data_IF_719664326254
#
_entry.id   IF_719664326254
#
_cell.length_a   1.000
_cell.length_b   1.000
_cell.length_c   1.000
_cell.angle_alpha   90.00
_cell.angle_beta   90.00
_cell.angle_gamma   90.00
#
_symmetry.space_group_name_H-M   'P 1'
#
loop_
_entity.id
_entity.type
_entity.pdbx_description
1 polymer ?
#
# COMPACT_ATOMS: atom_id res chain seq x y z
N UNK A 1 -27.98 -4.57 -15.20
CA UNK A 1 -26.53 -4.74 -14.51
C UNK A 1 -26.28 -6.19 -15.06
N UNK A 2 -24.85 -6.37 -14.96
CA UNK A 2 -24.57 -7.68 -14.41
C UNK A 2 -24.59 -8.47 -13.64
N UNK A 3 -24.33 -10.11 -13.75
CA UNK A 3 -25.04 -10.73 -13.05
C UNK A 3 -23.50 -10.54 -11.67
N UNK A 4 -22.32 -10.67 -12.08
CA UNK A 4 -21.67 -10.64 -11.62
C UNK A 4 -21.31 -9.66 -10.43
N UNK A 5 -21.99 -8.84 -10.21
CA UNK A 5 -21.76 -7.42 -9.87
C UNK A 5 -22.91 -7.92 -9.23
N UNK A 6 -23.99 -8.31 -8.93
CA UNK A 6 -25.31 -8.54 -8.40
C UNK A 6 -24.74 -9.37 -7.26
N UNK A 7 -23.86 -10.53 -7.63
CA UNK A 7 -23.88 -12.20 -6.81
C UNK A 7 -22.38 -11.48 -5.52
N UNK A 8 -21.90 -10.14 -6.29
CA UNK A 8 -20.77 -9.37 -5.03
C UNK A 8 -21.53 -9.06 -4.38
N UNK A 9 -22.40 -8.29 -4.38
CA UNK A 9 -23.39 -7.29 -3.84
C UNK A 9 -23.84 -7.90 -2.88
N UNK A 10 -25.16 -9.65 -3.11
CA UNK A 10 -25.73 -10.04 -2.46
C UNK A 10 -24.49 -10.77 -1.38
N UNK A 11 -23.77 -11.23 -1.74
CA UNK A 11 -22.23 -12.11 -1.46
C UNK A 11 -22.07 -11.00 0.20
N UNK A 12 -22.02 -9.97 -0.01
CA UNK A 12 -21.41 -8.24 0.83
C UNK A 12 -22.69 -7.73 1.42
N UNK A 13 -23.93 -8.94 1.10
CA UNK A 13 -24.99 -8.39 2.41
C UNK A 13 -25.73 -7.02 1.96
N UNK A 14 -25.13 -6.67 0.75
CA UNK A 14 -25.75 -5.29 0.06
C UNK A 14 -26.51 -5.11 -0.67
N UNK A 15 -27.34 -6.39 -1.25
CA UNK A 15 -28.48 -6.90 -1.74
C UNK A 15 -29.30 -6.09 -2.40
N UNK A 16 -29.94 -5.09 -1.04
CA UNK A 16 -30.62 -3.83 -1.31
C UNK A 16 -30.07 -2.51 -1.75
N UNK A 17 -29.08 -2.92 -2.77
CA UNK A 17 -28.05 -1.36 -3.05
C UNK A 17 -28.35 -1.92 -4.40
N UNK A 18 -28.66 -3.11 -5.06
CA UNK A 18 -28.68 -3.32 -6.23
C UNK A 18 -29.43 -2.62 -7.12
N UNK A 19 -31.09 -2.20 -6.72
CA UNK A 19 -31.61 -1.26 -7.65
C UNK A 19 -30.96 0.21 -8.09
N UNK A 20 -30.34 0.37 -6.50
CA UNK A 20 -29.39 2.01 -6.62
C UNK A 20 -28.38 1.73 -7.89
N UNK A 21 -27.60 0.95 -7.71
CA UNK A 21 -26.76 0.77 -8.49
C UNK A 21 -26.98 0.64 -10.15
N UNK A 22 -28.28 -0.09 -9.92
CA UNK A 22 -28.76 -0.53 -11.63
C UNK A 22 -29.20 1.03 -11.87
N UNK A 23 -29.96 1.96 -11.18
CA UNK A 23 -30.95 3.42 -11.38
C UNK A 23 -29.40 4.51 -12.10
N UNK A 24 -28.65 3.91 -11.37
CA UNK A 24 -27.22 5.15 -11.03
C UNK A 24 -26.51 4.47 -12.66
N UNK A 25 -26.96 3.35 -12.93
CA UNK A 25 -25.75 2.72 -14.35
C UNK A 25 -24.12 2.26 -14.41
N UNK A 26 -24.38 1.84 -13.00
CA UNK A 26 -23.07 1.40 -12.44
C UNK A 26 -23.38 -0.52 -12.71
N UNK A 27 -22.17 -0.62 -13.88
CA UNK A 27 -21.83 -1.96 -14.23
C UNK A 27 -20.41 -2.43 -13.70
N UNK A 28 -20.08 -3.78 -14.00
CA UNK A 28 -18.81 -3.88 -13.74
C UNK A 28 -17.44 -2.96 -13.93
N UNK A 29 -17.49 -1.93 -14.97
CA UNK A 29 -16.51 -1.69 -15.30
C UNK A 29 -16.08 -0.48 -14.60
N UNK A 30 -17.37 0.49 -14.17
CA UNK A 30 -17.81 1.71 -13.30
C UNK A 30 -17.39 1.41 -12.12
N UNK A 31 -18.13 0.11 -11.84
CA UNK A 31 -17.80 -0.55 -10.00
C UNK A 31 -16.27 -0.50 -9.99
N UNK A 32 -15.59 -0.65 -10.69
CA UNK A 32 -13.78 -0.65 -10.58
C UNK A 32 -13.01 0.62 -10.14
N UNK A 33 -14.08 2.32 -10.73
CA UNK A 33 -13.23 3.03 -10.53
C UNK A 33 -14.63 4.18 -9.73
N UNK A 34 -15.37 3.46 -8.68
CA UNK A 34 -15.71 3.93 -7.56
C UNK A 34 -14.94 4.80 -6.54
N UNK A 35 -15.07 5.54 -6.44
CA UNK A 35 -14.68 6.77 -5.23
C UNK A 35 -15.39 6.64 -3.91
N UNK A 36 -14.45 7.39 -2.86
CA UNK A 36 -15.22 7.40 -1.19
C UNK A 36 -16.41 8.45 -1.66
N UNK A 37 -16.37 9.29 -3.00
CA UNK A 37 -17.41 10.54 -3.13
C UNK A 37 -18.46 9.80 -3.28
N UNK A 38 -18.53 8.80 -4.58
CA UNK A 38 -19.74 8.13 -5.36
C UNK A 38 -19.91 7.07 -4.27
N UNK A 39 -19.45 6.32 -3.34
CA UNK A 39 -19.55 5.49 -2.68
C UNK A 39 -20.52 6.28 -1.63
N UNK A 40 -20.25 7.52 -0.72
CA UNK A 40 -21.02 8.51 0.11
C UNK A 40 -22.59 8.45 -0.46
N UNK A 41 -22.35 8.91 -2.08
CA UNK A 41 -23.54 9.36 -2.80
C UNK A 41 -24.46 8.10 -2.81
N UNK A 42 -23.94 7.05 -3.52
CA UNK A 42 -24.80 5.96 -3.61
C UNK A 42 -25.40 5.04 -2.09
N UNK A 43 -24.52 5.20 -1.26
CA UNK A 43 -25.02 4.95 -0.24
C UNK A 43 -25.62 5.83 0.91
N UNK A 44 -25.92 7.02 0.31
CA UNK A 44 -26.52 8.05 1.11
C UNK A 44 -27.28 7.77 2.01
N UNK A 45 -28.38 6.51 1.51
CA UNK A 45 -29.58 6.53 2.61
C UNK A 45 -29.42 5.53 3.73
N UNK A 46 -27.99 5.06 3.47
CA UNK A 46 -27.83 3.77 4.43
C UNK A 46 -26.93 4.43 5.62
N UNK A 47 -26.73 3.75 6.87
CA UNK A 47 -25.79 4.10 8.31
C UNK A 47 -24.20 4.22 8.57
N UNK A 48 -23.91 4.98 8.80
CA UNK A 48 -22.44 4.99 9.13
C UNK A 48 -21.51 3.84 9.46
N UNK A 49 -22.54 2.72 9.51
CA UNK A 49 -21.95 1.48 10.03
C UNK A 49 -21.95 0.68 8.59
N UNK A 50 -23.21 1.03 7.69
CA UNK A 50 -23.19 0.21 6.51
C UNK A 50 -22.18 1.19 5.42
N UNK A 51 -22.31 2.07 5.14
CA UNK A 51 -20.66 2.59 4.51
C UNK A 51 -18.83 2.39 4.74
N UNK A 52 -18.85 2.44 5.75
CA UNK A 52 -17.60 1.37 6.69
C UNK A 52 -17.64 -0.17 6.10
N UNK A 53 -18.36 -0.58 6.50
CA UNK A 53 -18.29 -1.81 5.99
C UNK A 53 -18.45 -2.47 4.45
N UNK A 54 -19.27 -1.08 3.64
CA UNK A 54 -19.22 -0.97 1.87
C UNK A 54 -18.03 -1.00 1.72
N UNK A 55 -16.98 0.14 2.06
CA UNK A 55 -15.94 0.66 2.01
C UNK A 55 -14.78 -0.32 2.20
N UNK A 56 -14.63 -0.98 3.41
CA UNK A 56 -13.63 -1.84 3.33
C UNK A 56 -13.82 -3.38 2.26
N UNK A 57 -14.78 -4.05 2.44
CA UNK A 57 -15.24 -4.70 1.25
C UNK A 57 -14.75 -4.72 -0.26
N UNK A 58 -15.10 -3.04 -0.60
CA UNK A 58 -14.77 -2.99 -2.08
C UNK A 58 -13.19 -2.59 -1.97
N UNK A 59 -12.61 -1.93 -1.04
CA UNK A 59 -11.13 -1.94 -0.58
C UNK A 59 -10.29 -3.49 -1.46
N UNK A 60 -10.99 -4.24 -0.50
CA UNK A 60 -10.08 -5.79 -0.13
C UNK A 60 -10.50 -6.47 -1.74
N UNK A 61 -11.92 -6.02 -2.69
CA UNK A 61 -12.18 -6.54 -3.57
C UNK A 61 -11.42 -6.37 -4.72
N UNK A 62 -10.87 -4.37 -4.63
CA UNK A 62 -9.76 -4.34 -5.54
C UNK A 62 -8.39 -4.54 -5.15
N UNK A 63 -7.94 -5.07 -4.28
CA UNK A 63 -6.76 -5.49 -3.87
C UNK A 63 -6.73 -6.78 -4.18
N UNK A 64 -7.89 -7.63 -4.46
CA UNK A 64 -7.82 -9.17 -4.73
C UNK A 64 -7.89 -9.31 -5.63
N UNK A 65 -8.65 -8.49 -7.05
CA UNK A 65 -8.59 -8.40 -8.33
C UNK A 65 -7.51 -7.78 -9.11
N UNK A 66 -6.37 -7.02 -8.41
CA UNK A 66 -4.85 -6.77 -8.98
C UNK A 66 -4.11 -7.80 -8.75
N UNK A 67 -4.70 -8.78 -7.87
CA UNK A 67 -3.78 -10.02 -7.21
C UNK A 67 -5.07 -10.99 -7.67
N UNK A 68 -4.36 -11.30 -8.83
CA UNK A 68 -3.93 -12.86 -9.46
C UNK A 68 -3.23 -13.40 -9.31
N UNK A 69 -2.49 -14.75 -8.93
CA UNK A 69 -2.28 -15.47 -8.23
C UNK A 69 -0.61 -15.28 -8.36
N UNK A 70 -0.07 -15.33 -7.28
CA UNK A 70 1.51 -15.79 -7.43
C UNK A 70 1.10 -16.89 -6.27
N UNK A 71 1.04 -18.42 -6.98
CA UNK A 71 0.55 -19.31 -5.65
C UNK A 71 1.52 -19.90 -5.14
N UNK A 72 2.11 -19.19 -3.77
CA UNK A 72 3.55 -19.71 -3.42
C UNK A 72 2.87 -20.34 -1.71
N UNK A 73 3.19 -21.78 -2.12
CA UNK A 73 2.54 -23.09 -0.93
C UNK A 73 3.63 -22.53 0.25
N UNK A 74 3.03 -22.02 1.13
CA UNK A 74 3.67 -21.80 2.18
C UNK A 74 3.56 -22.81 3.64
N UNK A 75 3.94 -24.00 3.10
CA UNK A 75 3.74 -25.29 3.90
C UNK A 75 5.20 -24.75 4.94
N UNK A 76 4.11 -24.65 6.02
CA UNK A 76 4.32 -24.60 7.39
C UNK A 76 5.13 -25.98 7.73
N UNK A 77 6.43 -26.10 8.24
CA UNK A 77 6.64 -27.69 8.73
C UNK A 77 7.76 -27.22 9.05
N UNK A 78 7.83 -27.20 11.01
CA UNK A 78 8.92 -27.06 11.84
C UNK A 78 9.29 -28.51 11.53
N UNK A 79 10.58 -28.66 12.02
CA UNK A 79 11.95 -29.74 13.09
C UNK A 79 12.75 -29.53 12.26
N UNK A 80 13.91 -28.99 13.24
CA UNK A 80 14.92 -29.32 13.99
C UNK A 80 15.95 -30.17 13.80
N UNK A 81 17.14 -29.13 13.16
CA UNK A 81 18.84 -29.98 13.92
C UNK A 81 19.63 -30.75 12.57
N UNK A 82 20.86 -30.35 12.68
CA UNK A 82 21.82 -30.96 12.36
C UNK A 82 22.45 -30.64 10.68
N UNK A 83 23.46 -29.23 10.83
CA UNK A 83 24.94 -29.78 10.74
C UNK A 83 25.42 -30.97 9.67
N UNK A 84 25.73 -30.30 8.27
CA UNK A 84 26.89 -30.52 7.57
C UNK A 84 27.59 -29.46 6.75
N UNK A 85 28.88 -29.37 6.64
CA UNK A 85 29.81 -28.78 5.81
C UNK A 85 29.70 -27.88 4.50
N UNK A 86 30.44 -27.65 4.31
CA UNK A 86 31.11 -26.43 2.84
C UNK A 86 31.27 -27.21 2.05
N UNK A 87 30.84 -26.93 0.93
CA UNK A 87 32.04 -27.27 -0.71
C UNK A 87 31.86 -26.09 -1.55
N UNK A 88 32.80 -25.48 -1.35
CA UNK A 88 33.44 -24.68 -2.54
C UNK A 88 32.73 -25.02 -4.21
N UNK A 89 32.30 -23.96 -5.25
CA UNK A 89 32.45 -24.36 -6.05
C UNK A 89 32.71 -22.88 -7.00
N UNK A 90 33.77 -22.44 -7.28
CA UNK A 90 34.29 -21.33 -8.52
C UNK A 90 33.27 -21.42 -9.72
N UNK A 91 33.09 -20.11 -9.90
CA UNK A 91 32.91 -19.61 -11.45
C UNK A 91 32.83 -17.98 -11.23
N UNK A 92 33.96 -17.37 -11.72
CA UNK A 92 33.41 -16.10 -12.22
C UNK A 92 32.74 -15.67 -13.17
N UNK A 93 32.29 -14.70 -12.96
CA UNK A 93 31.73 -14.03 -14.42
C UNK A 93 31.80 -12.37 -13.75
N UNK A 94 32.63 -11.95 -14.43
CA UNK A 94 32.28 -9.85 -13.51
C UNK A 94 31.53 -9.13 -15.06
N UNK A 95 30.86 -8.58 -14.87
CA UNK A 95 30.07 -7.98 -16.31
C UNK A 95 30.41 -6.75 -15.55
N UNK A 96 30.63 -5.67 -15.78
CA UNK A 96 30.78 -4.20 -15.51
C UNK A 96 29.57 -3.78 -16.20
N UNK A 97 28.61 -3.09 -15.89
CA UNK A 97 27.70 -2.21 -16.11
C UNK A 97 27.59 -0.99 -15.45
N UNK A 98 28.55 -0.13 -15.47
CA UNK A 98 28.56 1.61 -15.12
C UNK A 98 27.42 2.10 -16.87
N UNK A 99 26.56 2.80 -16.49
CA UNK A 99 26.52 4.29 -16.82
C UNK A 99 25.00 4.99 -16.84
N UNK A 100 24.93 5.77 -15.85
CA UNK A 100 24.21 6.81 -16.59
C UNK A 100 23.28 6.71 -17.31
N UNK A 101 21.88 6.69 -17.61
CA UNK A 101 20.59 8.03 -18.56
C UNK A 101 20.53 8.49 -18.03
N UNK A 102 20.27 9.55 -17.83
CA UNK A 102 19.57 10.87 -16.96
C UNK A 102 18.40 11.17 -18.30
N UNK A 103 17.66 10.43 -18.16
CA UNK A 103 16.22 11.59 -18.55
C UNK A 103 15.50 12.09 -17.89
N UNK A 104 15.64 13.30 -17.71
CA UNK A 104 14.95 14.58 -17.58
C UNK A 104 13.64 14.60 -17.78
N UNK A 105 12.72 14.25 -16.92
CA UNK A 105 11.32 14.12 -16.79
C UNK A 105 10.85 14.76 -15.78
N UNK A 106 10.28 15.98 -15.89
CA UNK A 106 9.84 17.04 -14.62
C UNK A 106 9.40 16.49 -13.09
N UNK A 107 9.74 15.84 -12.68
CA UNK A 107 9.80 15.40 -11.21
C UNK A 107 9.33 16.22 -10.21
N UNK A 108 7.94 16.59 -9.57
CA UNK A 108 7.88 16.75 -8.79
C UNK A 108 8.76 16.61 -7.55
N UNK A 109 9.43 17.49 -6.77
CA UNK A 109 10.09 17.26 -5.92
C UNK A 109 9.63 16.87 -4.75
N UNK A 110 9.60 15.85 -3.98
CA UNK A 110 9.20 15.23 -2.56
C UNK A 110 10.11 15.31 -1.69
N UNK A 111 9.33 16.71 -1.39
CA UNK A 111 9.91 17.65 0.26
C UNK A 111 9.51 16.97 1.60
N UNK A 112 10.30 17.74 2.33
CA UNK A 112 10.45 16.88 3.82
C UNK A 112 8.85 17.86 4.85
N UNK A 113 8.69 19.05 3.59
CA UNK A 113 6.96 19.42 3.50
C UNK A 113 5.89 18.17 2.92
N UNK A 114 6.30 17.31 2.38
CA UNK A 114 5.10 16.92 1.84
C UNK A 114 4.74 15.58 2.82
N UNK A 115 6.11 15.02 3.19
CA UNK A 115 5.73 13.99 4.62
C UNK A 115 4.55 14.83 5.93
N UNK A 116 5.40 16.08 6.37
CA UNK A 116 4.73 16.58 7.24
C UNK A 116 3.30 16.72 6.73
N UNK A 117 2.80 17.67 5.84
CA UNK A 117 1.34 17.47 5.28
C UNK A 117 0.95 15.42 5.74
N UNK A 118 1.31 14.85 4.98
CA UNK A 118 0.54 13.61 4.99
C UNK A 118 0.69 13.77 6.71
N UNK A 119 1.87 13.24 7.30
CA UNK A 119 2.00 13.62 9.46
C UNK A 119 0.64 14.09 9.24
N UNK A 120 -0.07 15.62 9.11
CA UNK A 120 -0.52 16.24 9.40
C UNK A 120 -2.91 15.98 9.25
N UNK A 121 -2.79 14.78 8.71
CA UNK A 121 -3.61 13.88 8.10
C UNK A 121 -4.21 13.06 9.72
N UNK A 122 -5.07 13.38 9.82
CA UNK A 122 -6.32 12.26 10.47
C UNK A 122 -4.80 11.24 11.52
N UNK A 123 -4.82 10.35 10.25
CA UNK A 123 -4.04 8.80 10.78
C UNK A 123 -2.58 9.26 10.73
N UNK A 124 -2.25 10.54 10.35
CA UNK A 124 -0.38 10.77 10.16
C UNK A 124 -0.35 11.45 11.76
N UNK A 125 -1.56 12.07 12.06
CA UNK A 125 -1.31 12.91 13.31
C UNK A 125 -1.15 11.84 14.59
N UNK A 126 -2.33 10.85 14.67
CA UNK A 126 -2.21 9.77 15.50
C UNK A 126 -0.59 8.78 15.20
N UNK A 127 -0.31 8.85 14.03
CA UNK A 127 1.28 8.26 14.05
C UNK A 127 2.37 9.36 14.57
N UNK A 128 2.35 10.55 14.21
CA UNK A 128 2.92 11.50 15.24
C UNK A 128 2.92 11.56 16.38
N UNK A 129 1.93 11.87 16.90
CA UNK A 129 1.92 11.74 18.38
C UNK A 129 1.77 10.42 19.34
N UNK A 130 1.60 9.25 18.63
CA UNK A 130 2.33 8.12 19.02
C UNK A 130 3.41 7.87 19.38
N UNK A 131 4.40 8.37 18.45
CA UNK A 131 5.97 7.87 18.52
C UNK A 131 6.14 9.32 18.94
N UNK A 132 6.04 10.39 19.18
CA UNK A 132 6.15 11.66 20.11
C UNK A 132 6.42 11.26 21.65
N UNK A 133 5.12 10.17 22.22
CA UNK A 133 5.27 9.86 23.46
C UNK A 133 6.01 9.05 23.52
N UNK A 134 6.23 7.29 22.67
CA UNK A 134 7.04 6.15 22.71
C UNK A 134 7.90 6.04 22.15
N UNK A 135 8.26 7.02 21.06
CA UNK A 135 9.85 7.29 20.59
C UNK A 135 10.26 5.83 19.65
N UNK A 136 9.13 5.26 19.44
CA UNK A 136 9.39 4.00 18.81
C UNK A 136 7.87 3.23 18.11
N UNK A 137 7.56 3.18 16.76
CA UNK A 137 6.22 3.17 16.11
C UNK A 137 6.25 1.45 16.23
N UNK A 138 4.82 0.66 16.98
CA UNK A 138 4.59 -0.59 16.59
C UNK A 138 4.63 -0.77 14.88
N UNK A 139 4.22 -2.26 14.75
CA UNK A 139 4.30 -2.37 13.72
C UNK A 139 3.24 -2.14 13.04
N UNK A 140 2.18 -2.27 13.64
CA UNK A 140 0.92 -2.00 12.69
C UNK A 140 0.86 -0.12 12.56
N UNK A 141 1.46 0.51 12.88
CA UNK A 141 1.52 2.13 12.77
C UNK A 141 2.78 2.17 11.77
N UNK A 142 3.57 1.58 11.66
CA UNK A 142 4.49 1.41 10.61
C UNK A 142 3.84 1.01 9.68
N UNK A 143 3.22 0.03 9.19
CA UNK A 143 2.41 -0.43 7.75
C UNK A 143 1.14 0.73 7.81
N UNK A 144 0.77 1.05 8.41
CA UNK A 144 -0.06 2.21 8.46
C UNK A 144 0.12 3.42 7.85
N UNK A 145 1.60 3.86 8.45
CA UNK A 145 3.14 4.93 7.47
C UNK A 145 3.34 4.69 6.42
N UNK A 146 3.26 3.12 6.04
CA UNK A 146 3.68 3.05 4.46
C UNK A 146 2.48 3.22 4.05
N UNK A 147 1.34 2.76 4.22
CA UNK A 147 0.16 2.69 3.57
C UNK A 147 -0.48 4.16 2.94
N UNK A 148 -0.32 5.10 4.05
CA UNK A 148 -0.49 6.70 3.53
C UNK A 148 0.51 7.42 2.69
N UNK A 149 2.01 6.92 3.17
CA UNK A 149 2.84 7.28 2.25
C UNK A 149 2.56 7.00 0.50
N UNK A 150 2.35 5.83 0.80
CA UNK A 150 1.98 5.00 -0.35
C UNK A 150 0.67 5.57 -1.64
N UNK A 151 -0.74 6.23 -0.58
CA UNK A 151 -1.87 6.66 -0.92
C UNK A 151 -1.72 7.74 -1.76
N UNK A 152 -0.42 8.68 -0.58
CA UNK A 152 -0.23 10.04 -1.45
C UNK A 152 0.60 9.84 -3.05
N UNK A 153 1.44 8.89 -2.69
CA UNK A 153 2.54 8.94 -3.44
C UNK A 153 1.82 8.30 -4.88
N UNK A 154 1.16 7.40 -4.95
CA UNK A 154 0.02 7.17 -6.10
C UNK A 154 -1.25 8.10 -6.34
N UNK A 155 -1.57 8.72 -5.02
CA UNK A 155 -2.66 9.83 -5.93
C UNK A 155 -2.13 11.30 -6.27
N UNK A 156 -0.38 11.90 -6.34
CA UNK A 156 -0.15 12.66 -7.04
C UNK A 156 0.34 12.08 -8.66
N UNK A 157 0.84 10.84 -8.31
CA UNK A 157 1.87 10.23 -9.63
C UNK A 157 0.90 9.53 -10.41
N UNK A 158 0.29 9.92 -11.22
CA UNK A 158 -0.94 9.30 -12.58
C UNK A 158 -0.22 8.00 -13.08
N UNK A 159 0.97 8.41 -13.59
CA UNK A 159 1.88 7.95 -14.31
C UNK A 159 2.82 6.88 -13.04
N UNK A 160 2.24 5.50 -13.07
CA UNK A 160 3.30 4.79 -11.44
C UNK A 160 4.61 4.69 -11.11
N UNK A 161 5.39 5.83 -12.14
CA UNK A 161 6.90 5.10 -12.18
C UNK A 161 7.19 6.21 -11.15
N UNK A 162 7.07 5.59 -10.13
CA UNK A 162 7.97 6.27 -9.06
C UNK A 162 9.74 6.41 -8.97
N UNK A 163 10.26 7.98 -9.34
CA UNK A 163 11.65 7.41 -9.49
C UNK A 163 12.95 7.00 -8.26
N UNK A 164 13.80 6.89 -8.84
CA UNK A 164 14.43 6.43 -7.50
C UNK A 164 15.23 8.08 -6.45
N UNK A 165 15.02 8.76 -7.37
CA UNK A 165 15.27 9.88 -6.46
C UNK A 165 14.20 10.38 -5.83
N UNK A 166 12.71 10.32 -5.83
CA UNK A 166 11.68 10.47 -4.87
C UNK A 166 11.76 9.19 -3.75
N UNK A 167 12.30 7.93 -3.93
CA UNK A 167 12.22 6.85 -3.02
C UNK A 167 13.15 7.38 -2.24
N UNK A 168 14.82 8.22 -2.52
CA UNK A 168 15.48 8.61 -1.85
C UNK A 168 15.23 9.45 -0.73
N UNK A 169 14.45 10.63 -1.43
CA UNK A 169 13.82 11.91 -0.89
C UNK A 169 12.82 11.21 0.35
N UNK A 170 12.02 10.76 -0.05
CA UNK A 170 10.90 9.93 1.41
C UNK A 170 11.81 9.35 2.21
N UNK A 171 12.78 8.43 2.11
CA UNK A 171 13.43 7.77 2.88
C UNK A 171 14.02 8.39 4.12
N UNK A 172 15.15 9.56 3.23
CA UNK A 172 15.45 10.48 4.22
C UNK A 172 14.56 11.36 5.28
N UNK A 173 13.06 11.55 4.76
CA UNK A 173 12.48 12.41 5.50
C UNK A 173 11.52 11.52 6.47
N UNK A 174 11.63 10.48 5.93
CA UNK A 174 11.15 9.18 7.10
C UNK A 174 11.84 8.79 8.23
N UNK A 175 13.32 8.79 7.84
CA UNK A 175 14.39 8.39 9.03
C UNK A 175 14.89 10.31 9.75
N UNK A 176 14.44 11.38 8.80
CA UNK A 176 14.85 12.53 9.73
C UNK A 176 13.45 12.54 10.86
N UNK A 177 12.14 12.18 10.50
CA UNK A 177 11.25 12.41 11.11
C UNK A 177 10.77 11.51 12.20
N UNK A 178 11.38 10.21 12.11
CA UNK A 178 11.48 9.00 12.96
C UNK A 178 13.08 8.22 13.00
N UNK A 179 13.71 9.28 14.06
CA UNK A 179 15.10 8.64 14.12
C UNK A 179 15.48 7.22 14.00
N UNK A 180 14.64 6.81 15.41
CA UNK A 180 14.77 5.16 15.98
C UNK A 180 14.12 4.30 15.42
N UNK A 181 13.62 4.30 14.29
CA UNK A 181 12.83 3.41 13.51
C UNK A 181 13.83 2.81 12.43
N UNK A 182 14.90 3.33 12.41
CA UNK A 182 16.20 2.54 11.45
C UNK A 182 16.64 0.95 12.13
N UNK A 183 16.40 0.05 11.26
CA UNK A 183 17.00 -1.11 11.49
C UNK A 183 18.82 -0.87 10.99
N UNK A 184 19.59 -0.94 12.37
CA UNK A 184 20.60 -0.88 11.78
C UNK A 184 21.14 -2.30 11.35
N UNK A 185 21.55 -2.42 10.20
CA UNK A 185 21.68 -4.49 9.21
C UNK A 185 23.15 -4.28 10.03
N UNK A 186 23.38 -4.82 11.43
CA UNK A 186 24.47 -5.07 11.82
C UNK A 186 25.13 -6.56 10.90
N UNK A 187 25.00 -6.52 9.98
CA UNK A 187 25.77 -7.55 9.08
C UNK A 187 26.63 -6.88 7.76
N UNK A 188 27.90 -6.17 8.13
CA UNK A 188 28.97 -5.71 7.35
C UNK A 188 30.13 -5.72 8.45
N UNK A 189 30.75 -6.65 9.43
CA UNK A 189 31.71 -6.38 9.80
C UNK A 189 31.74 -8.13 10.49
N UNK A 190 32.53 -8.79 9.70
CA UNK A 190 33.08 -10.03 9.99
C UNK A 190 34.01 -10.79 8.58
#
# INVERSE_FOLDING_TARGET
MEAELREILEEWGFSRLIPVFEENGIDQEAFLYLNDLAIEKLLSKENLGAKLKFNNKYKNFLINKQAAPLTVHRNLNVNSDEQSDCSESTASEATAISSDDDSNDAVEEYSSATLENILNSPMGSQIKSYYTREKRLKNNLRDKLVSIILEDLLSKNVNMRISKKVFTDISAAIVATFPNEIKVCTICYG
#
